data_IF_049652860686
#
_entry.id   IF_049652860686
#
_cell.length_a   1.000
_cell.length_b   1.000
_cell.length_c   1.000
_cell.angle_alpha   90.00
_cell.angle_beta   90.00
_cell.angle_gamma   90.00
#
_symmetry.space_group_name_H-M   'P 1'
#
loop_
_entity.id
_entity.type
_entity.pdbx_description
1 polymer ?
#
# COMPACT_ATOMS: atom_id res chain seq x y z
N UNK A 1 -6.15 -12.53 -9.02
CA UNK A 1 -7.39 -11.98 -8.77
C UNK A 1 -7.18 -10.52 -8.34
N UNK A 2 -7.07 -10.15 -6.67
CA UNK A 2 -6.89 -8.84 -6.40
C UNK A 2 -6.04 -8.18 -6.67
N UNK A 3 -4.67 -8.61 -7.27
CA UNK A 3 -3.43 -7.56 -7.59
C UNK A 3 -4.44 -7.12 -8.99
N UNK A 4 -4.89 -8.27 -9.99
CA UNK A 4 -5.66 -7.35 -10.97
C UNK A 4 -6.73 -6.41 -11.49
N UNK A 5 -7.04 -6.68 -9.94
CA UNK A 5 -8.17 -5.87 -9.39
C UNK A 5 -8.03 -4.26 -9.41
N UNK A 6 -6.78 -4.31 -8.31
CA UNK A 6 -5.79 -3.04 -8.23
C UNK A 6 -5.18 -2.56 -9.47
N UNK A 7 -4.91 -3.68 -10.51
CA UNK A 7 -4.08 -2.97 -11.98
C UNK A 7 -5.14 -2.22 -12.85
N UNK A 8 -6.44 -2.84 -12.66
CA UNK A 8 -8.07 -2.92 -13.77
C UNK A 8 -8.42 -1.43 -13.06
N UNK A 9 -8.37 -1.24 -11.93
CA UNK A 9 -9.24 -0.37 -11.39
C UNK A 9 -10.65 -0.67 -11.11
N UNK A 10 -10.68 -2.25 -10.75
CA UNK A 10 -11.85 -2.96 -10.56
C UNK A 10 -12.63 -3.10 -9.33
N UNK A 11 -12.06 -2.00 -8.55
CA UNK A 11 -12.99 -1.61 -6.52
C UNK A 11 -14.43 -2.29 -6.93
N UNK A 12 -15.34 -2.02 -7.61
CA UNK A 12 -16.50 -2.85 -7.49
C UNK A 12 -16.46 -4.56 -7.07
N UNK A 13 -15.52 -5.05 -7.70
CA UNK A 13 -15.23 -6.53 -7.47
C UNK A 13 -14.88 -6.89 -5.85
N UNK A 14 -14.45 -5.95 -5.15
CA UNK A 14 -14.00 -6.12 -3.81
C UNK A 14 -14.83 -6.48 -3.19
N UNK A 15 -16.27 -6.59 -3.15
CA UNK A 15 -17.00 -7.14 -2.01
C UNK A 15 -17.09 -9.14 -2.43
N UNK A 16 -17.73 -9.22 -3.39
CA UNK A 16 -17.34 -10.27 -4.21
C UNK A 16 -15.91 -11.16 -4.02
N UNK A 17 -14.62 -10.57 -4.02
CA UNK A 17 -13.54 -11.31 -3.87
C UNK A 17 -13.44 -11.77 -2.14
N UNK A 18 -13.87 -10.63 -1.51
CA UNK A 18 -13.81 -10.77 0.47
C UNK A 18 -15.08 -11.97 0.67
N UNK A 19 -15.62 -12.34 -0.15
CA UNK A 19 -16.87 -13.47 0.33
C UNK A 19 -16.45 -14.73 -0.30
N UNK A 20 -15.98 -14.49 -1.82
CA UNK A 20 -14.90 -15.35 -2.24
C UNK A 20 -14.23 -16.48 -0.97
N UNK A 21 -13.27 -15.01 -0.48
CA UNK A 21 -12.17 -16.19 0.63
C UNK A 21 -12.58 -16.33 1.95
N UNK A 22 -13.85 -15.64 2.17
CA UNK A 22 -14.09 -16.26 3.51
C UNK A 22 -15.02 -17.52 3.30
N UNK A 23 -15.60 -17.88 2.13
CA UNK A 23 -16.15 -19.35 1.35
C UNK A 23 -14.79 -20.61 1.51
N UNK A 24 -13.81 -19.94 0.78
CA UNK A 24 -12.76 -20.76 0.60
C UNK A 24 -11.72 -21.35 1.80
N UNK A 25 -11.96 -21.12 3.05
CA UNK A 25 -11.65 -21.75 3.50
C UNK A 25 -9.93 -21.36 3.80
N UNK A 26 -9.14 -20.26 3.58
CA UNK A 26 -7.69 -19.25 3.28
C UNK A 26 -7.90 -18.70 4.96
N UNK A 27 -7.68 -19.58 5.80
CA UNK A 27 -7.17 -18.83 6.93
C UNK A 27 -6.57 -17.68 6.63
N UNK A 28 -5.18 -18.00 6.44
CA UNK A 28 -4.02 -17.28 6.28
C UNK A 28 -4.52 -15.70 5.87
N UNK A 29 -5.61 -15.78 4.63
CA UNK A 29 -6.29 -14.46 4.18
C UNK A 29 -6.92 -13.46 4.96
N UNK A 30 -8.07 -14.51 5.62
CA UNK A 30 -8.86 -14.01 6.44
C UNK A 30 -8.60 -12.36 7.56
N UNK A 31 -7.60 -12.79 8.08
CA UNK A 31 -7.03 -11.67 8.75
C UNK A 31 -6.62 -10.71 8.13
N UNK A 32 -6.45 -10.62 6.96
CA UNK A 32 -6.71 -9.66 5.26
C UNK A 32 -7.87 -9.23 4.90
N UNK A 33 -8.57 -10.14 4.82
CA UNK A 33 -10.08 -9.70 4.28
C UNK A 33 -10.61 -8.73 5.72
N UNK A 34 -10.46 -9.30 6.49
CA UNK A 34 -10.92 -8.32 7.80
C UNK A 34 -10.22 -6.94 7.57
N UNK A 35 -9.22 -6.74 7.04
CA UNK A 35 -8.13 -5.71 7.52
C UNK A 35 -8.87 -4.79 6.18
N UNK A 36 -9.20 -5.31 4.79
CA UNK A 36 -9.64 -4.52 4.24
C UNK A 36 -11.67 -4.01 3.89
N UNK A 37 -11.94 -5.33 5.09
CA UNK A 37 -13.18 -4.83 5.21
C UNK A 37 -13.56 -3.63 6.52
N UNK A 38 -12.50 -3.30 7.19
CA UNK A 38 -12.62 -2.34 8.42
C UNK A 38 -12.01 -0.99 7.59
N UNK A 39 -11.18 -0.69 6.37
CA UNK A 39 -11.01 0.13 5.77
C UNK A 39 -11.75 0.42 4.65
N UNK A 40 -12.92 -0.23 4.13
CA UNK A 40 -13.87 -0.81 2.71
C UNK A 40 -13.74 0.23 2.18
N UNK A 41 -14.39 1.72 2.28
CA UNK A 41 -14.48 2.74 1.35
C UNK A 41 -13.09 3.57 1.13
N UNK A 42 -12.47 3.40 1.48
CA UNK A 42 -10.75 3.56 1.35
C UNK A 42 -10.19 2.68 0.79
N UNK A 43 -10.10 1.46 0.48
CA UNK A 43 -9.68 0.15 -0.05
C UNK A 43 -10.63 0.45 -1.22
N UNK A 44 -11.80 0.11 -1.29
CA UNK A 44 -12.74 0.55 -2.59
C UNK A 44 -12.46 1.88 -3.27
N UNK A 45 -12.10 2.92 -2.59
CA UNK A 45 -11.53 4.21 -3.12
C UNK A 45 -10.43 3.56 -4.14
N UNK A 46 -9.27 2.80 -3.40
CA UNK A 46 -7.76 2.84 -4.15
C UNK A 46 -7.77 1.72 -4.97
N UNK A 47 -8.86 1.45 -5.10
CA UNK A 47 -8.77 0.28 -6.73
C UNK A 47 -9.89 0.42 -7.57
N UNK A 48 -10.07 2.13 -7.64
CA UNK A 48 -11.36 2.86 -8.79
C UNK A 48 -10.98 4.21 -8.83
N UNK A 49 -9.79 4.55 -8.14
CA UNK A 49 -9.53 6.42 -8.62
C UNK A 49 -8.31 5.80 -8.76
N UNK A 50 -8.14 6.49 -10.20
CA UNK A 50 -6.42 6.28 -10.86
C UNK A 50 -5.38 6.67 -10.32
N UNK A 51 -5.43 7.41 -8.75
CA UNK A 51 -4.74 7.82 -8.09
C UNK A 51 -4.17 7.33 -7.19
N UNK A 52 -2.54 6.94 -7.32
CA UNK A 52 -1.73 6.05 -6.85
C UNK A 52 -1.01 6.47 -5.61
N UNK A 53 -0.71 5.74 -4.59
CA UNK A 53 0.53 6.87 -3.36
C UNK A 53 2.23 6.17 -4.04
N UNK A 54 2.11 5.53 -5.53
CA UNK A 54 3.39 5.11 -5.55
C UNK A 54 4.68 6.02 -5.64
N UNK A 55 4.37 6.77 -6.37
CA UNK A 55 5.20 7.98 -6.28
C UNK A 55 5.93 8.54 -4.93
N UNK A 56 4.87 8.76 -4.02
CA UNK A 56 4.66 9.06 -2.90
C UNK A 56 5.57 8.16 -1.62
N UNK A 57 5.23 7.06 -1.94
CA UNK A 57 5.99 6.17 -1.04
C UNK A 57 6.94 5.52 -1.81
N UNK A 58 7.54 6.04 -3.01
CA UNK A 58 9.15 5.53 -3.42
C UNK A 58 10.20 6.63 -2.92
N UNK A 59 8.98 8.12 -2.75
CA UNK A 59 10.21 8.96 -1.96
C UNK A 59 9.94 8.58 -0.60
N UNK A 60 9.14 8.03 0.14
CA UNK A 60 9.85 7.88 1.75
C UNK A 60 10.37 6.44 2.07
N UNK A 61 10.54 5.38 0.88
CA UNK A 61 11.59 4.40 0.82
C UNK A 61 12.97 4.71 0.65
N UNK A 62 12.95 5.74 -0.35
CA UNK A 62 14.12 6.51 -0.86
C UNK A 62 14.79 7.33 0.78
N UNK A 63 14.33 7.87 1.50
CA UNK A 63 14.33 8.42 2.64
C UNK A 63 15.37 7.37 3.68
N UNK A 64 13.84 6.26 3.90
CA UNK A 64 14.56 5.11 4.42
C UNK A 64 15.50 4.46 4.42
N UNK A 65 15.80 4.41 3.21
CA UNK A 65 16.75 4.01 2.33
C UNK A 65 18.48 4.33 3.04
N UNK A 66 18.21 5.95 2.75
CA UNK A 66 19.26 6.89 3.29
C UNK A 66 19.27 6.72 4.88
N UNK A 67 18.11 6.65 5.46
CA UNK A 67 18.42 6.79 7.29
C UNK A 67 18.67 5.97 7.66
N UNK A 68 18.58 4.64 6.62
CA UNK A 68 19.44 2.86 7.31
C UNK A 68 20.72 2.94 7.00
N UNK A 69 21.23 3.29 5.72
CA UNK A 69 22.72 3.79 5.07
C UNK A 69 23.79 4.41 6.28
N UNK A 70 22.95 5.49 6.72
CA UNK A 70 23.35 5.99 7.80
C UNK A 70 23.25 5.81 8.94
N UNK A 71 23.00 4.26 9.04
CA UNK A 71 22.92 3.61 10.38
C UNK A 71 21.92 4.72 11.79
N UNK A 72 21.27 5.51 10.91
CA UNK A 72 19.97 5.90 12.01
C UNK A 72 20.59 7.46 12.08
N UNK A 73 22.02 7.64 12.27
CA UNK A 73 22.97 9.18 12.13
C UNK A 73 22.74 10.07 11.60
N UNK A 74 21.64 10.20 10.69
CA UNK A 74 21.19 11.17 9.95
C UNK A 74 20.50 12.63 10.96
N UNK A 75 21.07 13.36 10.79
CA UNK A 75 19.81 14.51 11.08
C UNK A 75 18.64 14.65 10.49
N UNK A 76 18.06 15.51 10.37
CA UNK A 76 16.67 15.62 9.65
C UNK A 76 17.21 17.14 8.18
N UNK A 77 18.53 18.15 8.41
CA UNK A 77 18.69 18.89 8.08
C UNK A 77 19.96 17.96 6.78
N UNK A 78 20.47 17.10 7.34
CA UNK A 78 21.30 16.18 6.13
C UNK A 78 20.55 15.43 5.38
N UNK A 79 19.64 14.41 6.02
CA UNK A 79 18.47 14.07 4.93
C UNK A 79 17.69 14.69 4.29
N UNK A 80 17.46 15.89 4.57
CA UNK A 80 16.68 16.90 3.40
C UNK A 80 18.16 17.22 2.47
N UNK A 81 18.87 17.78 2.64
CA UNK A 81 19.89 17.63 1.78
C UNK A 81 20.07 16.77 0.90
N UNK A 82 20.39 15.53 0.99
CA UNK A 82 20.66 14.24 0.15
C UNK A 82 19.18 13.96 -0.48
N UNK A 83 18.21 14.03 -0.25
CA UNK A 83 16.88 14.08 -0.95
C UNK A 83 16.81 14.70 -1.69
N UNK A 84 17.00 16.42 -1.65
CA UNK A 84 16.53 17.31 -2.72
C UNK A 84 18.11 17.31 -3.76
N UNK A 85 19.15 17.00 -3.07
CA UNK A 85 20.28 17.51 -3.92
C UNK A 85 20.38 16.07 -4.93
N UNK A 86 19.60 14.75 -5.11
CA UNK A 86 20.09 13.57 -5.76
C UNK A 86 18.49 13.16 -6.76
#
# INVERSE_FOLDING_TARGET
>A
MFAQMMSELQGHHLDAWIAAIRIDLLPALHAFANGLQRDHDAVRNGLTLPYSSGAVEGRVCTLKFLKRLMFGRANYDLLRAMALHN
#
